data_IF_938227831340
#
_entry.id   IF_938227831340
#
_cell.length_a   1.000
_cell.length_b   1.000
_cell.length_c   1.000
_cell.angle_alpha   90.00
_cell.angle_beta   90.00
_cell.angle_gamma   90.00
#
_symmetry.space_group_name_H-M   'P 1'
#
loop_
_entity.id
_entity.type
_entity.pdbx_description
1 polymer ?
#
# COMPACT_ATOMS: atom_id res chain seq x y z
N UNK A 1 -18.96 -13.69 1.26
CA UNK A 1 -17.58 -14.83 1.16
C UNK A 1 -17.45 -14.36 -0.57
N UNK A 2 -16.21 -13.90 -0.71
CA UNK A 2 -15.76 -14.03 -2.09
C UNK A 2 -16.17 -15.03 -2.80
N UNK A 3 -16.11 -14.65 -4.21
CA UNK A 3 -16.37 -15.84 -5.38
C UNK A 3 -14.93 -16.71 -5.35
N UNK A 4 -14.93 -17.75 -5.34
CA UNK A 4 -13.45 -18.51 -5.80
C UNK A 4 -13.11 -18.15 -7.54
N UNK A 5 -13.65 -17.09 -7.79
CA UNK A 5 -12.54 -16.91 -9.73
C UNK A 5 -11.90 -16.24 -9.39
N UNK A 6 -10.56 -16.82 -10.03
CA UNK A 6 -9.55 -15.91 -9.95
C UNK A 6 -9.20 -15.11 -11.37
N UNK A 7 -9.65 -14.09 -10.43
CA UNK A 7 -9.54 -12.47 -11.30
C UNK A 7 -8.44 -12.44 -12.42
N UNK A 8 -7.20 -12.63 -12.08
CA UNK A 8 -5.72 -12.52 -12.27
C UNK A 8 -4.68 -13.79 -12.12
N UNK A 9 -3.68 -13.72 -12.87
CA UNK A 9 -3.01 -15.02 -12.42
C UNK A 9 -2.00 -14.49 -11.87
N UNK A 10 -1.20 -15.68 -10.57
CA UNK A 10 -0.47 -15.10 -10.55
C UNK A 10 0.67 -14.21 -10.41
N UNK A 11 1.08 -14.38 -12.03
CA UNK A 11 2.02 -13.33 -12.81
C UNK A 11 1.92 -11.87 -12.50
N UNK A 12 0.46 -11.26 -13.32
CA UNK A 12 -0.26 -10.59 -13.12
C UNK A 12 -0.48 -9.72 -11.62
N UNK A 13 -0.08 -10.74 -10.49
CA UNK A 13 -0.21 -10.53 -9.50
C UNK A 13 0.88 -10.02 -8.97
N UNK A 14 2.06 -10.70 -9.02
CA UNK A 14 3.33 -9.84 -8.70
C UNK A 14 4.11 -8.89 -9.44
N UNK A 15 3.44 -8.66 -10.99
CA UNK A 15 3.37 -7.29 -11.83
C UNK A 15 3.13 -6.11 -10.99
N UNK A 16 2.12 -6.16 -10.48
CA UNK A 16 0.80 -5.29 -9.67
C UNK A 16 1.48 -4.70 -9.23
N UNK A 17 2.00 -5.81 -8.02
CA UNK A 17 2.76 -5.86 -6.79
C UNK A 17 4.31 -5.00 -6.76
N UNK A 18 4.72 -5.31 -8.01
CA UNK A 18 6.09 -4.11 -8.17
C UNK A 18 6.00 -3.19 -8.28
N UNK A 19 4.90 -2.66 -9.34
CA UNK A 19 4.94 -1.02 -9.60
C UNK A 19 3.96 -0.37 -8.13
N UNK A 20 3.21 -1.06 -7.42
CA UNK A 20 2.56 -0.84 -6.74
C UNK A 20 3.89 -0.43 -5.36
N UNK A 21 4.61 -1.37 -5.18
CA UNK A 21 5.71 -0.59 -4.36
C UNK A 21 6.58 0.25 -4.77
N UNK A 22 7.29 0.54 -6.10
CA UNK A 22 8.37 1.34 -6.66
C UNK A 22 7.55 1.96 -7.22
N UNK A 23 6.48 2.66 -7.39
CA UNK A 23 5.76 4.45 -8.13
C UNK A 23 4.15 4.00 -7.41
N UNK A 24 3.65 3.36 -6.52
CA UNK A 24 2.51 3.35 -6.14
C UNK A 24 1.55 5.34 -5.54
N UNK A 25 3.22 5.37 -4.86
CA UNK A 25 3.10 6.42 -3.61
C UNK A 25 3.21 7.98 -4.56
N UNK A 26 3.01 8.24 -5.49
CA UNK A 26 3.68 9.81 -6.38
C UNK A 26 5.40 9.68 -5.99
N UNK A 27 5.66 10.84 -6.17
CA UNK A 27 6.97 11.08 -5.26
C UNK A 27 7.68 10.55 -4.46
N UNK A 28 6.99 10.10 -3.15
CA UNK A 28 7.10 9.49 -1.73
C UNK A 28 6.68 7.74 -1.62
N UNK A 29 6.79 7.35 -3.21
CA UNK A 29 7.22 5.74 -3.40
C UNK A 29 8.66 5.39 -2.79
N UNK A 30 9.55 5.96 -2.81
CA UNK A 30 10.81 5.45 -1.95
C UNK A 30 10.47 5.56 -0.38
N UNK A 31 10.03 6.72 -0.02
CA UNK A 31 10.31 6.75 1.54
C UNK A 31 9.11 5.87 1.81
N UNK A 32 7.55 5.51 1.63
CA UNK A 32 6.97 4.41 1.47
C UNK A 32 7.53 2.97 1.89
N UNK A 33 8.22 2.78 0.45
CA UNK A 33 9.07 1.41 0.79
C UNK A 33 9.75 1.38 1.91
N UNK A 34 10.71 2.07 2.20
CA UNK A 34 11.46 2.51 3.40
C UNK A 34 11.06 2.45 4.49
N UNK A 35 10.01 2.79 4.84
CA UNK A 35 9.41 2.95 6.20
C UNK A 35 8.42 2.33 6.54
N UNK A 36 7.69 1.25 5.06
CA UNK A 36 6.20 0.61 5.33
C UNK A 36 6.55 -0.77 4.68
N UNK A 37 7.17 -0.63 3.59
CA UNK A 37 7.95 -1.94 3.52
C UNK A 37 6.56 -2.83 2.70
N UNK A 38 5.78 -1.95 2.07
CA UNK A 38 4.84 -2.96 1.47
C UNK A 38 3.97 -2.20 0.54
N UNK A 39 3.76 -3.24 -0.79
CA UNK A 39 3.27 -2.90 -2.15
C UNK A 39 1.91 -1.88 -1.87
N UNK A 40 2.34 -0.30 -2.42
CA UNK A 40 1.22 0.94 -1.96
C UNK A 40 0.31 1.17 -3.15
N UNK A 41 -0.81 2.25 -3.22
CA UNK A 41 -1.25 2.58 -4.17
C UNK A 41 -1.94 3.97 -3.10
N UNK A 42 -2.05 5.31 -3.61
CA UNK A 42 -1.97 6.29 -3.13
C UNK A 42 -3.58 7.27 -4.05
N UNK A 43 -4.27 7.86 -3.17
CA UNK A 43 -4.72 8.89 -4.50
C UNK A 43 -5.25 10.32 -3.70
N UNK A 44 -5.45 11.35 -4.62
CA UNK A 44 -5.45 12.32 -3.83
C UNK A 44 -6.72 12.89 -2.87
N UNK A 45 -7.48 11.61 -3.08
CA UNK A 45 -9.12 11.64 -2.81
C UNK A 45 -8.54 11.09 -0.84
N UNK A 46 -7.61 11.33 -0.89
CA UNK A 46 -7.08 10.66 0.70
C UNK A 46 -6.95 8.94 1.16
N UNK A 47 -7.20 8.30 0.08
CA UNK A 47 -7.54 6.84 0.11
C UNK A 47 -5.76 6.49 -0.17
N UNK A 48 -5.43 5.37 0.54
CA UNK A 48 -4.56 4.86 0.34
C UNK A 48 -4.65 2.97 0.42
N UNK A 49 -4.34 2.42 -0.31
CA UNK A 49 -4.78 0.90 -0.34
C UNK A 49 -3.37 -0.06 0.01
N UNK A 50 -2.91 -0.79 0.79
CA UNK A 50 -1.69 -1.38 0.75
C UNK A 50 -1.69 -3.21 0.71
N UNK A 51 -1.04 -3.49 0.24
CA UNK A 51 -1.26 -5.33 -0.25
C UNK A 51 -0.08 -6.00 0.95
N UNK A 52 -0.83 -6.55 2.11
CA UNK A 52 0.75 -7.80 2.76
C UNK A 52 0.41 -8.86 1.61
N UNK A 53 1.14 -9.94 0.80
CA UNK A 53 1.19 -10.63 0.27
C UNK A 53 1.19 -11.99 0.96
N UNK A 54 -0.15 -12.69 0.65
CA UNK A 54 -0.43 -14.18 1.32
C UNK A 54 -0.96 -13.60 2.63
N UNK A 55 -1.37 -12.84 2.58
CA UNK A 55 -2.10 -12.13 4.59
C UNK A 55 -2.99 -11.54 4.14
N UNK A 56 -3.06 -10.12 4.17
CA UNK A 56 -4.53 -9.26 3.73
C UNK A 56 -3.53 -8.28 3.03
N UNK A 57 -4.90 -7.18 2.66
CA UNK A 57 -5.41 -6.10 1.95
C UNK A 57 -5.65 -4.66 3.28
N UNK A 58 -5.14 -3.58 3.49
CA UNK A 58 -5.45 -2.69 4.41
C UNK A 58 -5.80 -1.43 3.40
N UNK A 59 -7.02 -0.78 3.57
CA UNK A 59 -7.27 0.48 3.13
C UNK A 59 -7.45 1.27 4.23
N UNK A 60 -6.80 2.61 4.06
CA UNK A 60 -7.15 3.86 5.31
C UNK A 60 -7.09 5.06 4.13
N UNK A 61 -8.21 5.81 4.91
CA UNK A 61 -8.37 6.73 4.72
C UNK A 61 -8.44 8.28 5.17
N UNK A 62 -7.62 9.17 5.02
CA UNK A 62 -7.63 10.49 5.14
C UNK A 62 -7.93 11.78 4.85
N UNK A 63 -8.64 12.89 3.89
CA UNK A 63 -8.22 13.80 3.09
C UNK A 63 -7.34 14.84 3.22
N UNK A 64 -6.71 14.71 4.58
CA UNK A 64 -5.15 15.65 4.37
C UNK A 64 -4.14 15.22 3.91
N UNK A 65 -3.62 15.61 2.58
CA UNK A 65 -2.43 15.06 2.30
C UNK A 65 -1.21 15.66 2.57
N UNK A 66 -0.31 15.18 2.43
CA UNK A 66 1.25 15.35 2.90
C UNK A 66 2.06 16.28 1.33
N UNK A 67 2.98 16.88 1.27
CA UNK A 67 3.55 17.40 0.40
C UNK A 67 3.69 16.56 -1.21
N UNK A 68 3.31 15.42 -1.28
CA UNK A 68 3.87 14.27 -2.31
C UNK A 68 2.26 14.08 -2.60
N UNK A 69 1.23 14.58 -2.11
CA UNK A 69 -0.33 13.92 -2.56
C UNK A 69 -0.75 12.75 -1.65
N UNK A 70 0.01 12.31 -0.89
CA UNK A 70 -0.14 11.10 -0.06
C UNK A 70 -0.63 11.44 1.00
N UNK A 71 -2.23 10.97 1.77
CA UNK A 71 -2.88 11.05 2.84
C UNK A 71 -1.62 11.09 4.06
N UNK A 72 -1.76 11.68 4.77
CA UNK A 72 -0.56 12.13 5.81
C UNK A 72 -1.23 11.21 7.38
N UNK A 73 -2.21 11.20 7.41
CA UNK A 73 -2.88 9.96 8.38
C UNK A 73 -3.05 8.75 7.93
N UNK A 74 -3.26 8.60 7.05
CA UNK A 74 -3.10 7.32 6.22
C UNK A 74 -1.76 6.50 6.18
N UNK A 75 -0.99 7.61 5.99
CA UNK A 75 0.51 6.89 5.88
C UNK A 75 1.06 6.42 7.42
N UNK A 76 0.83 7.32 8.28
CA UNK A 76 1.52 7.23 9.73
C UNK A 76 0.35 5.83 10.03
N UNK A 77 -1.07 5.80 9.98
CA UNK A 77 -1.43 4.58 10.28
C UNK A 77 -0.90 3.18 9.65
N UNK A 78 -0.69 3.26 8.59
CA UNK A 78 -0.10 2.42 7.91
C UNK A 78 1.47 1.76 8.19
N UNK A 79 2.23 3.06 8.70
CA UNK A 79 3.63 2.56 9.79
C UNK A 79 3.58 1.99 10.79
N UNK A 80 2.49 2.37 11.38
CA UNK A 80 2.28 1.88 12.88
C UNK A 80 1.71 0.32 12.53
N UNK A 81 0.78 0.08 11.80
CA UNK A 81 0.47 -1.06 11.67
C UNK A 81 1.53 -1.92 11.03
N UNK A 82 2.74 -1.63 10.12
CA UNK A 82 3.35 -2.59 9.38
C UNK A 82 4.19 -2.99 11.01
N UNK A 83 5.17 -1.82 11.93
CA UNK A 83 5.75 -2.04 12.67
C UNK A 83 5.38 -3.20 13.91
N UNK A 84 3.29 -3.03 14.01
CA UNK A 84 3.25 -3.96 15.04
C UNK A 84 3.05 -4.95 14.33
N UNK A 85 2.76 -5.57 13.16
CA UNK A 85 2.53 -6.89 12.63
C UNK A 85 3.41 -7.66 12.17
N UNK A 86 4.88 -7.04 12.17
CA UNK A 86 6.16 -7.33 12.04
C UNK A 86 6.18 -7.86 10.43
N UNK A 87 5.25 -7.26 9.61
CA UNK A 87 5.47 -7.49 8.28
C UNK A 87 5.99 -6.38 7.63
N UNK A 88 6.87 -6.29 7.34
CA UNK A 88 7.55 -5.60 5.85
C UNK A 88 8.32 -6.44 4.98
N UNK A 89 7.93 -6.33 3.70
CA UNK A 89 9.01 -7.12 2.95
C UNK A 89 10.29 -7.46 2.89
N UNK A 90 10.62 -5.62 3.31
CA UNK A 90 12.42 -5.84 3.79
C UNK A 90 12.35 -5.87 4.85
#
# INVERSE_FOLDING_TARGET
MGSKNQIITPRQARQINALMLTCGMYDGAGEFAFRIGIPGKSGVGGGIIAVVPDAFTVAVWSPELDKSGNSLAGCAGLELLANKVGRSIF
#
